data_IF_063550221757
#
_entry.id   IF_063550221757
#
_cell.length_a   1.000
_cell.length_b   1.000
_cell.length_c   1.000
_cell.angle_alpha   90.00
_cell.angle_beta   90.00
_cell.angle_gamma   90.00
#
_symmetry.space_group_name_H-M   'P 1'
#
loop_
_entity.id
_entity.type
_entity.pdbx_description
1 polymer ?
#
# COMPACT_ATOMS: atom_id res chain seq x y z
N UNK A 1 -2.44 -9.13 10.12
CA UNK A 1 -3.25 -8.83 8.56
C UNK A 1 -3.77 -9.80 8.47
N UNK A 2 -2.46 -10.90 7.65
CA UNK A 2 -3.02 -11.92 6.36
C UNK A 2 -3.91 -13.12 6.87
N UNK A 3 -3.73 -12.97 8.72
CA UNK A 3 -4.64 -14.13 8.79
C UNK A 3 -5.66 -13.78 10.04
N UNK A 4 -5.80 -12.16 10.24
CA UNK A 4 -7.03 -11.95 11.47
C UNK A 4 -8.19 -11.07 10.35
N UNK A 5 -9.42 -11.77 10.27
CA UNK A 5 -10.44 -11.32 9.92
C UNK A 5 -10.91 -9.65 10.49
N UNK A 6 -10.70 -10.09 11.40
CA UNK A 6 -10.67 -8.37 12.47
C UNK A 6 -9.72 -7.01 12.07
N UNK A 7 -8.53 -7.04 11.48
CA UNK A 7 -7.33 -6.83 10.91
C UNK A 7 -7.77 -5.96 9.50
N UNK A 8 -8.82 -4.75 9.66
CA UNK A 8 -9.00 -4.37 7.85
C UNK A 8 -8.15 -2.99 7.64
N UNK A 9 -7.29 -2.75 8.11
CA UNK A 9 -6.75 -1.38 8.53
C UNK A 9 -5.29 -1.40 8.35
N UNK A 10 -4.57 -1.14 7.83
CA UNK A 10 -3.33 -1.23 7.79
C UNK A 10 -2.69 0.47 7.04
N UNK A 11 -1.75 0.54 8.19
CA UNK A 11 -1.34 2.27 8.36
C UNK A 11 0.18 2.03 7.83
N UNK A 12 0.68 2.36 7.16
CA UNK A 12 2.13 2.24 6.82
C UNK A 12 2.75 3.76 6.27
N UNK A 13 3.46 4.34 6.60
CA UNK A 13 4.50 5.33 5.69
C UNK A 13 5.13 5.19 4.65
N UNK A 14 4.85 6.27 3.91
CA UNK A 14 4.97 6.28 2.15
C UNK A 14 6.68 5.81 2.11
N UNK A 15 7.24 6.68 3.16
CA UNK A 15 9.06 6.47 3.65
C UNK A 15 9.51 5.24 3.33
N UNK A 16 8.18 3.99 4.19
CA UNK A 16 8.48 2.89 4.20
C UNK A 16 8.03 2.03 2.98
N UNK A 17 7.99 2.39 2.11
CA UNK A 17 7.40 1.46 0.70
C UNK A 17 8.87 1.14 0.29
N UNK A 18 9.84 1.84 0.24
CA UNK A 18 11.05 0.89 -0.27
C UNK A 18 11.90 -0.19 0.50
N UNK A 19 11.07 -0.71 1.91
CA UNK A 19 11.47 -2.16 1.95
C UNK A 19 10.69 -2.99 1.62
N UNK A 20 10.24 -3.04 0.28
CA UNK A 20 9.87 -4.09 -0.05
C UNK A 20 8.53 -4.90 0.38
N UNK A 21 8.13 -4.28 1.23
CA UNK A 21 6.75 -4.91 2.30
C UNK A 21 5.98 -5.22 0.71
N UNK A 22 5.27 -6.56 1.49
CA UNK A 22 4.14 -6.76 0.52
C UNK A 22 2.77 -6.75 0.93
N UNK A 23 2.24 -5.51 -0.14
CA UNK A 23 0.94 -5.24 0.22
C UNK A 23 -0.42 -5.45 -0.19
N UNK A 24 -0.34 -6.73 -0.47
CA UNK A 24 -1.17 -7.86 -1.43
C UNK A 24 -2.57 -8.09 -0.95
N UNK A 25 -2.24 -7.94 0.72
CA UNK A 25 -3.78 -8.11 1.47
C UNK A 25 -4.58 -6.70 1.68
N UNK A 26 -3.81 -5.92 0.75
CA UNK A 26 -4.64 -4.13 0.75
C UNK A 26 -5.00 -4.14 -0.98
N UNK A 27 -6.89 -3.95 -0.70
CA UNK A 27 -7.52 -3.85 -2.08
C UNK A 27 -7.64 -2.07 -2.45
N UNK A 28 -7.35 -1.54 -1.24
CA UNK A 28 -7.69 0.17 -1.64
C UNK A 28 -6.56 1.25 -0.72
N UNK A 29 -6.18 2.02 -1.89
CA UNK A 29 -5.10 2.98 -0.90
C UNK A 29 -5.62 4.34 -0.88
N UNK A 30 -5.32 4.89 0.47
CA UNK A 30 -5.68 6.17 0.53
C UNK A 30 -4.45 7.11 0.77
N UNK A 31 -4.08 8.31 0.22
CA UNK A 31 -2.82 8.59 0.29
C UNK A 31 -3.40 9.88 1.28
N UNK A 32 -2.76 10.53 2.60
CA UNK A 32 -3.54 10.93 3.15
C UNK A 32 -2.77 12.54 2.98
N UNK A 33 -1.58 12.51 2.73
CA UNK A 33 -0.96 13.21 2.00
C UNK A 33 -0.08 13.09 1.20
N UNK A 34 0.17 14.74 0.08
CA UNK A 34 0.90 14.34 -1.31
C UNK A 34 1.90 14.76 -1.25
N UNK A 35 2.83 14.07 -1.70
CA UNK A 35 4.39 13.60 -1.51
C UNK A 35 5.29 14.75 -2.94
N UNK A 36 5.59 15.33 -2.96
CA UNK A 36 6.65 15.80 -4.03
C UNK A 36 7.57 15.36 -4.59
N UNK A 37 7.16 14.23 -4.91
CA UNK A 37 7.49 13.27 -5.84
C UNK A 37 6.89 12.18 -6.44
N UNK A 38 6.31 12.45 -7.23
CA UNK A 38 5.14 11.63 -7.62
C UNK A 38 5.38 10.33 -8.22
N UNK A 39 6.48 9.48 -8.32
CA UNK A 39 7.37 8.58 -8.78
C UNK A 39 7.51 7.79 -7.68
N UNK A 40 7.50 8.00 -6.15
CA UNK A 40 7.77 7.57 -5.35
C UNK A 40 6.16 6.95 -4.84
N UNK A 41 5.05 8.14 -5.16
CA UNK A 41 3.54 7.51 -4.98
C UNK A 41 2.95 6.23 -5.92
N UNK A 42 3.77 6.84 -7.39
CA UNK A 42 3.68 5.15 -8.61
C UNK A 42 3.75 4.09 -7.52
N UNK A 43 4.76 4.11 -7.26
CA UNK A 43 5.83 3.30 -7.01
C UNK A 43 4.91 2.43 -5.79
N UNK A 44 4.65 3.15 -4.89
CA UNK A 44 3.66 3.07 -3.54
C UNK A 44 2.62 1.77 -4.42
N UNK A 45 1.76 3.06 -4.89
CA UNK A 45 0.23 2.52 -5.53
C UNK A 45 0.30 0.87 -6.38
N UNK A 46 1.48 1.12 -6.97
CA UNK A 46 1.86 -0.44 -8.02
C UNK A 46 2.16 -1.10 -6.77
N UNK A 47 2.71 -1.52 -5.74
CA UNK A 47 2.71 -2.81 -4.15
C UNK A 47 1.62 -3.26 -4.06
N UNK A 48 0.46 -2.09 -3.98
CA UNK A 48 -0.54 -2.64 -3.42
C UNK A 48 -1.75 -3.20 -4.84
N UNK A 49 -1.48 -2.51 -5.63
CA UNK A 49 -2.46 -2.77 -7.01
C UNK A 49 -1.91 -4.01 -7.71
N UNK A 50 -2.39 -4.92 -8.02
CA UNK A 50 -1.67 -5.90 -8.67
C UNK A 50 -3.18 -6.19 -9.31
N UNK A 51 -2.79 -6.58 -10.63
CA UNK A 51 -3.65 -7.35 -11.72
C UNK A 51 -3.99 -8.73 -10.97
N UNK A 52 -4.65 -8.71 -10.88
CA UNK A 52 -5.55 -9.91 -10.47
C UNK A 52 -6.14 -10.15 -9.26
N UNK A 53 -5.95 -8.90 -8.26
CA UNK A 53 -7.02 -8.57 -6.77
C UNK A 53 -8.41 -8.74 -7.31
N UNK A 54 -9.29 -9.05 -6.70
CA UNK A 54 -10.84 -9.34 -6.78
C UNK A 54 -11.24 -8.94 -5.59
#
# INVERSE_FOLDING_TARGET
FSNDPETKILLINLKCESLGLNLIAANQCFLMDSWWNPSIEDQAINQIYRIGQT
#
